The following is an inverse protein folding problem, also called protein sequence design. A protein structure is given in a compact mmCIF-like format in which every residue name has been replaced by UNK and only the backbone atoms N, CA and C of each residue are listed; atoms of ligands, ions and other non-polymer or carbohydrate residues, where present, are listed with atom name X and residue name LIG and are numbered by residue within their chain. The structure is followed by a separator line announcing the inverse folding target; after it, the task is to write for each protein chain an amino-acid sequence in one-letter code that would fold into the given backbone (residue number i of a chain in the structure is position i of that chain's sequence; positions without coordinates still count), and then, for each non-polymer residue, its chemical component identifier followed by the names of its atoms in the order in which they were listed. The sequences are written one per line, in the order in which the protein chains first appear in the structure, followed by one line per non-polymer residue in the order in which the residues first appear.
data_IF_628321488034
#
_entry.id   IF_628321488034
#
_cell.length_a   1.000
_cell.length_b   1.000
_cell.length_c   1.000
_cell.angle_alpha   90.00
_cell.angle_beta   90.00
_cell.angle_gamma   90.00
#
_symmetry.space_group_name_H-M   'P 1'
#
loop_
_entity.id
_entity.type
_entity.pdbx_description
1 polymer ?
#
# COMPACT_ATOMS: atom_id res chain seq x y z
N UNK A 1 6.44 1.29 -3.60
CA UNK A 1 6.50 0.39 -2.32
C UNK A 1 6.37 1.51 -1.30
N UNK A 2 5.10 1.12 -0.28
CA UNK A 2 4.51 1.62 0.97
C UNK A 2 4.26 1.35 2.08
N UNK A 3 4.39 1.46 3.29
CA UNK A 3 3.35 1.22 4.70
C UNK A 3 2.56 1.83 4.58
N UNK A 4 1.49 1.09 5.74
CA UNK A 4 0.46 1.78 6.08
C UNK A 4 -0.04 0.64 7.24
N UNK A 5 -0.25 0.78 8.62
CA UNK A 5 -0.16 0.19 9.89
C UNK A 5 0.84 -1.32 9.66
N UNK A 6 -0.13 -2.45 9.48
CA UNK A 6 0.99 -3.65 9.18
C UNK A 6 1.02 -4.13 8.04
N UNK A 7 0.71 -3.39 7.21
CA UNK A 7 0.56 -3.56 5.56
C UNK A 7 1.88 -2.83 4.46
N UNK A 8 2.33 -4.28 3.91
CA UNK A 8 3.48 -3.12 3.35
C UNK A 8 2.93 -3.37 1.76
N UNK A 9 2.97 -2.40 0.67
CA UNK A 9 2.55 -2.21 -0.45
C UNK A 9 3.30 -2.43 -1.20
N UNK A 10 3.54 -3.01 -2.48
CA UNK A 10 4.56 -3.15 -3.21
C UNK A 10 3.63 -2.89 -4.86
N UNK A 11 3.98 -1.97 -5.64
CA UNK A 11 3.29 -1.36 -7.00
C UNK A 11 4.09 -2.32 -8.14
N UNK A 12 3.48 -3.03 -8.93
CA UNK A 12 4.65 -3.73 -9.77
C UNK A 12 3.48 -3.85 -10.91
N UNK A 13 4.26 -3.64 -12.50
CA UNK A 13 3.44 -3.66 -13.31
C UNK A 13 3.04 -5.13 -13.68
N UNK A 14 1.92 -5.31 -14.52
CA UNK A 14 1.60 -6.44 -14.47
C UNK A 14 2.25 -7.25 -15.60
N UNK A 15 2.14 -8.60 -15.60
CA UNK A 15 2.90 -9.42 -16.54
C UNK A 15 2.67 -9.35 -17.92
N UNK A 16 3.70 -9.89 -18.65
CA UNK A 16 3.46 -9.94 -19.94
C UNK A 16 2.80 -8.68 -20.81
N UNK A 17 1.71 -8.98 -21.23
CA UNK A 17 0.77 -8.10 -22.29
C UNK A 17 0.10 -7.16 -21.20
N UNK A 18 -0.32 -7.61 -20.02
CA UNK A 18 -1.06 -6.62 -18.97
C UNK A 18 0.16 -5.81 -18.30
N UNK A 19 0.95 -5.09 -18.58
CA UNK A 19 2.04 -4.15 -18.16
C UNK A 19 1.63 -2.73 -18.14
N UNK A 20 0.75 -2.26 -18.93
CA UNK A 20 -0.41 -1.24 -18.72
C UNK A 20 -0.85 -1.39 -17.39
N UNK A 21 -1.27 -2.33 -16.59
CA UNK A 21 -2.20 -2.66 -15.41
C UNK A 21 -1.17 -2.40 -14.44
N UNK A 22 -1.28 -1.79 -12.99
CA UNK A 22 -0.39 -2.41 -11.99
C UNK A 22 -1.22 -3.51 -11.34
N UNK A 23 -0.39 -3.90 -10.82
CA UNK A 23 -1.06 -4.86 -9.50
C UNK A 23 0.04 -4.58 -8.43
N UNK A 24 -1.00 -4.36 -7.09
CA UNK A 24 -0.15 -4.25 -5.56
C UNK A 24 -0.27 -5.88 -4.46
N UNK A 25 0.70 -5.85 -4.34
CA UNK A 25 0.98 -7.28 -3.66
C UNK A 25 0.77 -6.53 -2.18
N UNK A 26 0.86 -6.53 -1.35
CA UNK A 26 0.39 -6.80 -0.01
C UNK A 26 0.91 -7.94 1.03
N UNK A 27 2.28 -7.72 2.19
CA UNK A 27 2.91 -8.34 2.80
C UNK A 27 2.21 -7.98 3.86
N UNK A 28 1.65 -8.63 4.63
CA UNK A 28 0.96 -8.19 6.19
C UNK A 28 2.27 -8.73 7.11
N UNK A 29 3.01 -7.64 8.05
CA UNK A 29 3.87 -7.79 9.00
C UNK A 29 3.43 -8.70 10.08
N UNK A 30 2.29 -8.77 10.57
CA UNK A 30 1.65 -9.76 11.46
C UNK A 30 1.14 -11.14 11.21
N UNK A 31 1.04 -11.40 10.25
CA UNK A 31 0.42 -12.56 9.69
C UNK A 31 2.34 -13.45 9.02
N UNK A 32 2.75 -12.88 8.67
CA UNK A 32 3.85 -13.02 7.82
C UNK A 32 3.72 -13.39 6.28
N UNK A 33 2.56 -13.23 5.85
CA UNK A 33 1.95 -13.47 4.33
C UNK A 33 1.94 -12.16 3.57
N UNK A 34 2.16 -12.74 1.99
CA UNK A 34 1.87 -12.02 0.82
C UNK A 34 0.47 -11.98 0.14
N UNK A 35 -0.21 -11.16 -0.05
CA UNK A 35 -1.48 -11.53 -0.86
C UNK A 35 -1.70 -10.43 -1.65
N UNK A 36 -2.45 -10.51 -3.39
CA UNK A 36 -2.37 -10.09 -4.42
C UNK A 36 -3.54 -9.08 -3.78
N UNK A 37 -3.60 -7.89 -4.11
CA UNK A 37 -4.72 -6.77 -3.48
C UNK A 37 -5.59 -7.04 -4.73
N UNK A 38 -6.72 -7.04 -4.55
CA UNK A 38 -7.72 -7.25 -5.51
C UNK A 38 -7.74 -5.86 -6.38
N UNK A 39 -7.99 -5.70 -7.31
CA UNK A 39 -8.58 -4.35 -8.45
C UNK A 39 -7.56 -4.19 -9.33
N UNK A 40 -8.30 -2.93 -10.46
CA UNK A 40 -7.55 -2.77 -11.32
C UNK A 40 -6.97 -0.95 -11.37
N UNK A 41 -6.10 -1.05 -10.85
CA UNK A 41 -4.63 0.22 -10.43
C UNK A 41 -4.69 0.65 -12.24
N UNK A 42 -4.50 1.49 -12.58
CA UNK A 42 -4.04 2.33 -13.73
C UNK A 42 -2.85 2.58 -13.82
N UNK A 43 -2.04 1.90 -14.41
CA UNK A 43 -0.17 2.18 -15.16
C UNK A 43 -0.67 2.95 -16.80
N UNK A 44 -1.11 4.06 -16.41
CA UNK A 44 -1.38 4.94 -18.00
C UNK A 44 -0.02 5.36 -18.58
N UNK A 45 0.63 4.11 -19.50
CA UNK A 45 1.51 4.26 -20.53
C UNK A 45 2.91 3.86 -19.77
N UNK A 46 3.08 3.09 -18.63
CA UNK A 46 3.78 1.77 -18.45
C UNK A 46 4.63 2.61 -17.48
N UNK A 47 4.35 3.88 -17.01
CA UNK A 47 5.61 4.84 -16.48
C UNK A 47 5.76 4.34 -14.85
N UNK A 48 7.19 4.61 -14.36
CA UNK A 48 7.14 4.40 -12.98
C UNK A 48 6.26 5.48 -12.28
N UNK A 49 5.42 4.75 -11.65
CA UNK A 49 4.65 5.83 -10.26
C UNK A 49 5.19 6.29 -8.87
N UNK A 50 5.51 6.83 -8.12
CA UNK A 50 6.23 6.85 -6.71
C UNK A 50 4.69 6.81 -5.80
N UNK A 51 4.49 6.14 -4.87
CA UNK A 51 3.36 5.80 -4.09
C UNK A 51 3.27 6.43 -2.15
N UNK A 52 2.70 7.53 -2.46
CA UNK A 52 2.68 7.79 -0.47
C UNK A 52 1.86 7.20 -0.30
N UNK A 53 1.85 7.70 1.21
CA UNK A 53 0.66 7.08 2.08
C UNK A 53 0.30 8.47 2.58
N UNK A 54 -0.64 9.00 3.42
CA UNK A 54 -0.73 10.29 3.83
C UNK A 54 -2.11 9.79 5.02
N UNK A 55 -2.22 9.64 6.27
CA UNK A 55 -3.30 8.95 6.84
C UNK A 55 -3.75 7.38 5.98
N UNK A 56 -5.01 7.56 6.56
CA UNK A 56 -5.60 6.29 5.35
C UNK A 56 -5.74 6.63 4.08
N UNK A 57 -5.15 7.51 3.45
CA UNK A 57 -5.02 7.85 2.11
C UNK A 57 -3.60 7.48 1.29
N UNK A 58 -3.88 6.29 -0.01
CA UNK A 58 -2.59 6.72 -0.78
C UNK A 58 -3.27 6.78 -1.67
N UNK A 59 -1.54 7.80 -2.47
CA UNK A 59 -1.53 8.73 -3.21
C UNK A 59 -0.45 8.02 -4.38
N UNK A 60 -0.78 7.41 -5.58
CA UNK A 60 0.29 7.41 -7.14
C UNK A 60 0.31 8.57 -7.64
N UNK A 61 1.78 8.94 -7.62
CA UNK A 61 2.36 10.37 -8.51
C UNK A 61 2.87 9.97 -9.75
N UNK A 62 2.67 10.88 -10.69
CA UNK A 62 3.29 10.79 -11.70
C UNK A 62 3.34 12.07 -12.48
N UNK A 63 4.05 11.97 -13.12
CA UNK A 63 4.39 13.46 -14.30
C UNK A 63 2.68 14.21 -14.71
N UNK A 64 2.09 13.26 -15.36
CA UNK A 64 0.76 14.04 -15.46
C UNK A 64 -0.51 13.71 -14.84
N UNK A 65 -0.44 12.92 -13.88
CA UNK A 65 -1.52 12.66 -12.75
C UNK A 65 -0.76 12.52 -11.43
N UNK A 66 -2.10 12.25 -10.47
CA UNK A 66 -1.68 12.06 -9.01
C UNK A 66 -3.05 11.73 -8.65
N UNK A 67 -3.25 10.35 -8.52
CA UNK A 67 -4.74 9.73 -7.92
C UNK A 67 -4.65 9.11 -6.61
N UNK A 68 -5.53 9.75 -5.60
CA UNK A 68 -5.48 9.21 -4.54
C UNK A 68 -6.80 8.00 -4.20
N UNK A 69 -6.36 6.88 -3.41
CA UNK A 69 -6.93 5.94 -3.24
C UNK A 69 -7.19 6.11 -1.52
N UNK A 70 -8.60 5.83 -0.81
CA UNK A 70 -8.57 5.62 0.05
C UNK A 70 -8.29 3.70 0.35
N UNK A 71 -7.80 3.74 1.70
CA UNK A 71 -7.10 2.69 2.16
C UNK A 71 -8.05 1.69 3.02
N UNK A 72 -8.72 0.97 2.21
CA UNK A 72 -9.61 -0.15 2.67
C UNK A 72 -9.51 -1.47 3.25
N UNK A 73 -10.30 -2.49 3.71
CA UNK A 73 -9.97 -3.49 3.84
C UNK A 73 -9.85 -4.25 2.58
N UNK A 74 -10.45 -4.37 1.55
CA UNK A 74 -10.56 -5.39 0.36
C UNK A 74 -9.36 -4.73 -0.96
N UNK A 75 -9.16 -3.70 -0.42
CA UNK A 75 -8.11 -2.89 -1.33
C UNK A 75 -8.21 -1.47 -1.32
N UNK A 76 -7.78 -0.67 -2.42
CA UNK A 76 -7.33 1.14 -2.15
C UNK A 76 -8.97 1.02 -3.25
N UNK A 77 -9.43 1.92 -2.81
CA UNK A 77 -10.67 2.42 -3.13
C UNK A 77 -10.42 3.91 -3.64
N UNK A 78 -10.56 4.28 -5.09
CA UNK A 78 -10.26 5.21 -5.89
C UNK A 78 -11.04 6.67 -5.20
N UNK A 79 -10.75 7.86 -4.67
CA UNK A 79 -11.45 8.95 -4.42
C UNK A 79 -10.97 10.10 -5.34
N UNK A 80 -10.40 10.46 -5.78
CA UNK A 80 -9.70 11.43 -6.74
C UNK A 80 -8.85 11.52 -7.67
N UNK A 81 -8.96 12.48 -8.60
CA UNK A 81 -7.89 12.67 -9.63
C UNK A 81 -7.82 14.14 -9.38
N UNK A 82 -5.77 14.53 -9.32
CA UNK A 82 -4.98 15.69 -9.35
C UNK A 82 -4.26 15.72 -10.52
N UNK A 83 -4.01 17.11 -10.59
CA UNK A 83 -3.40 16.94 -11.51
C UNK A 83 -1.11 16.44 -11.14
N UNK A 84 -0.98 15.77 -12.02
CA UNK A 84 0.29 15.51 -12.23
C UNK A 84 1.40 16.28 -11.24
N UNK A 85 2.52 16.00 -10.77
CA UNK A 85 3.78 16.75 -10.11
C UNK A 85 4.64 16.72 -11.22
N UNK A 86 4.92 18.00 -12.13
CA UNK A 86 5.82 17.62 -13.36
C UNK A 86 7.24 17.12 -13.15
N UNK A 87 7.68 16.90 -12.24
CA UNK A 87 9.57 16.36 -12.17
C UNK A 87 9.24 14.78 -11.50
N UNK A 88 9.57 14.59 -12.91
CA UNK A 88 10.21 13.07 -12.48
C UNK A 88 11.07 12.69 -11.84
N UNK A 89 11.42 11.43 -11.40
CA UNK A 89 12.94 11.51 -10.51
C UNK A 89 12.74 11.16 -8.43
N UNK A 90 12.06 12.01 -8.15
CA UNK A 90 11.86 12.38 -6.93
C UNK A 90 11.54 11.20 -6.21
N UNK A 91 13.17 10.91 -5.22
CA UNK A 91 12.89 9.72 -4.70
C UNK A 91 12.10 9.70 -3.23
N UNK A 92 10.77 9.49 -2.67
CA UNK A 92 10.96 8.89 -1.11
C UNK A 92 11.28 8.01 -0.68
N UNK A 93 12.38 8.14 -0.02
CA UNK A 93 12.77 7.07 0.74
C UNK A 93 11.72 6.67 2.68
N UNK A 94 11.84 5.47 2.66
CA UNK A 94 11.28 4.82 4.41
C UNK A 94 12.07 3.69 4.67
N UNK A 95 12.45 3.88 5.80
CA UNK A 95 13.25 2.51 6.31
C UNK A 95 11.61 1.75 7.01
N UNK A 96 11.88 0.64 6.82
CA UNK A 96 10.90 -0.31 7.41
C UNK A 96 11.70 -1.04 8.15
N UNK A 97 11.41 -1.04 9.46
CA UNK A 97 12.20 -1.64 10.71
C UNK A 97 11.27 -2.46 10.85
N UNK A 98 11.49 -4.02 10.65
CA UNK A 98 10.64 -5.21 10.77
C UNK A 98 11.22 -5.75 12.50
N UNK A 99 9.89 -5.98 13.30
CA UNK A 99 10.67 -6.56 14.83
C UNK A 99 11.91 -7.81 14.69
N UNK A 100 12.22 -7.69 15.35
CA UNK A 100 13.82 -8.65 16.23
C UNK A 100 13.20 -10.15 15.77
N UNK A 101 12.14 -10.26 16.83
CA UNK A 101 11.52 -11.23 17.00
C UNK A 101 9.79 -11.72 16.23
N UNK A 102 9.70 -13.02 16.27
CA UNK A 102 8.55 -13.46 15.50
C UNK A 102 7.15 -12.67 15.71
N UNK A 103 5.90 -12.76 14.71
CA UNK A 103 5.10 -11.78 14.83
C UNK A 103 4.76 -11.53 16.60
N UNK A 104 4.52 -10.25 16.78
CA UNK A 104 4.05 -9.72 18.15
C UNK A 104 2.36 -10.37 17.93
N UNK A 105 2.39 -11.87 19.03
CA UNK A 105 1.03 -12.22 19.42
C UNK A 105 0.22 -10.80 19.89
N UNK A 106 -0.55 -10.95 19.71
CA UNK A 106 -1.44 -9.56 20.45
C UNK A 106 -1.83 -10.15 22.12
N UNK A 107 -1.75 -9.13 22.56
CA UNK A 107 -2.02 -9.90 24.33
C UNK A 107 -3.16 -9.83 24.37
N UNK A 108 -3.66 -11.30 24.26
CA UNK A 108 -5.60 -11.01 24.59
C UNK A 108 -5.41 -10.83 26.29
N UNK A 109 -5.81 -9.33 26.62
CA UNK A 109 -6.04 -9.12 28.01
C UNK A 109 -7.11 -9.93 28.42
N UNK A 110 -6.73 -10.90 29.29
CA UNK A 110 -7.06 -11.63 30.20
C UNK A 110 -8.40 -11.18 30.96
N UNK A 111 -9.45 -11.55 30.48
CA UNK A 111 -10.80 -10.93 31.35
C UNK A 111 -10.59 -11.85 32.67
N UNK A 112 -10.46 -10.82 33.62
CA UNK A 112 -10.72 -10.91 34.83
C UNK A 112 -11.97 -10.98 34.88
N UNK A 113 -12.78 -11.71 35.46
CA UNK A 113 -13.93 -12.31 36.11
C UNK A 113 -14.38 -10.99 37.42
N UNK A 114 -14.64 -10.09 37.14
CA UNK A 114 -15.30 -9.46 38.55
C UNK A 114 -16.70 -9.98 38.46
N UNK A 115 -16.52 -10.98 39.49
CA UNK A 115 -17.45 -11.23 40.18
C UNK A 115 -17.96 -10.39 41.28
N UNK A 116 -18.83 -9.18 41.10
CA UNK A 116 -19.96 -8.79 41.72
C UNK A 116 -21.18 -9.94 42.16
#
# INVERSE_FOLDING_TARGET
MVAHRDNLYVMRNGPCDDFLRCLIDCYNITTGQWTALNGHYINSKGSLFTAAVRGDSAFTVKHMLTLEYAIGVDGWKPRRQMKGFPKSGSLWTCLLRLPKTGPVRPHTPELTKIIL
#
